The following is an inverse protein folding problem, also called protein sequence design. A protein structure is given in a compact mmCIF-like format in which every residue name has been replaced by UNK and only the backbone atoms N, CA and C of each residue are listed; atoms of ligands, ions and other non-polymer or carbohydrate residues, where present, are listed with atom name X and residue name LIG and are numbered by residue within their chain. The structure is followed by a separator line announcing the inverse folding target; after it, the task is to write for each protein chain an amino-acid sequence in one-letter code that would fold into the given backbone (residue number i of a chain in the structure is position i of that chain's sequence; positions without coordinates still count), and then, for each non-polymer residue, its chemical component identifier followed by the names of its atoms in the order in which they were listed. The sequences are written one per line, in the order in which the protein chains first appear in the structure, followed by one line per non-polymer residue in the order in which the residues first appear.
data_IF_056719503045
#
_entry.id   IF_056719503045
#
_cell.length_a   1.000
_cell.length_b   1.000
_cell.length_c   1.000
_cell.angle_alpha   90.00
_cell.angle_beta   90.00
_cell.angle_gamma   90.00
#
_symmetry.space_group_name_H-M   'P 1'
#
loop_
_entity.id
_entity.type
_entity.pdbx_description
1 polymer ?
#
# COMPACT_ATOMS: atom_id res chain seq x y z
N UNK A 1 -1.22 9.15 1.20
CA UNK A 1 -1.02 9.16 0.33
C UNK A 1 -0.57 7.37 -0.28
N UNK A 2 -0.53 6.85 -1.63
CA UNK A 2 -0.30 5.71 -2.06
C UNK A 2 1.03 6.23 -3.16
N UNK A 3 1.83 5.14 -3.38
CA UNK A 3 3.06 5.63 -4.27
C UNK A 3 2.62 4.48 -5.44
N UNK A 4 3.28 4.97 -7.01
CA UNK A 4 3.51 3.82 -7.82
C UNK A 4 4.73 3.87 -8.04
N UNK A 5 6.12 2.47 -7.87
CA UNK A 5 6.95 2.84 -8.71
C UNK A 5 8.07 1.30 -8.39
N UNK A 6 8.88 1.28 -9.14
CA UNK A 6 9.92 0.30 -9.84
C UNK A 6 10.33 -0.47 -8.20
N UNK A 7 10.47 -1.85 -7.80
CA UNK A 7 11.14 -1.98 -6.89
C UNK A 7 11.63 -3.51 -7.08
N UNK A 8 12.97 -3.61 -7.17
CA UNK A 8 13.05 -5.21 -7.50
C UNK A 8 12.85 -5.57 -9.24
N UNK A 9 12.32 -4.71 -9.98
CA UNK A 9 12.15 -4.70 -11.34
C UNK A 9 10.73 -4.59 -11.76
N UNK A 10 9.76 -4.69 -10.58
CA UNK A 10 8.66 -5.09 -10.72
C UNK A 10 7.99 -3.42 -10.23
N UNK A 11 6.81 -3.33 -11.30
CA UNK A 11 6.02 -2.07 -10.56
C UNK A 11 5.48 -2.41 -9.28
N UNK A 12 5.81 -1.59 -8.60
CA UNK A 12 4.62 -1.72 -7.18
C UNK A 12 3.97 -0.55 -6.82
N UNK A 13 2.64 -1.20 -6.15
CA UNK A 13 2.00 -0.23 -5.61
C UNK A 13 2.20 -0.13 -3.68
N UNK A 14 2.65 1.00 -3.26
CA UNK A 14 3.00 1.15 -2.39
C UNK A 14 1.75 1.88 -1.59
N UNK A 15 2.20 1.33 -0.19
CA UNK A 15 1.38 2.39 1.14
C UNK A 15 2.27 2.11 2.40
N UNK A 16 2.55 3.39 2.94
CA UNK A 16 3.13 3.35 4.42
C UNK A 16 2.15 3.26 5.39
N UNK A 17 2.19 2.27 6.46
CA UNK A 17 1.59 1.83 7.70
C UNK A 17 2.73 2.34 8.84
N UNK A 18 1.97 3.04 9.84
CA UNK A 18 2.76 3.22 11.36
C UNK A 18 1.59 2.99 12.32
N UNK A 19 2.60 2.96 13.33
CA UNK A 19 1.83 2.34 14.40
C UNK A 19 2.21 4.10 15.46
N UNK A 20 0.83 5.17 15.91
CA UNK A 20 1.32 6.13 16.43
C UNK A 20 1.23 5.76 17.91
N UNK A 21 0.47 4.70 18.24
CA UNK A 21 0.77 4.48 19.70
C UNK A 21 1.78 4.48 20.19
N UNK A 22 2.17 5.18 21.30
CA UNK A 22 3.51 5.17 22.02
C UNK A 22 3.30 3.95 22.88
N UNK A 23 2.52 3.12 23.57
CA UNK A 23 2.52 2.77 24.84
C UNK A 23 1.64 1.12 24.02
N UNK A 24 1.02 1.00 23.12
CA UNK A 24 0.82 -0.24 22.96
C UNK A 24 0.95 -1.17 21.93
N UNK A 25 2.01 -2.48 22.06
CA UNK A 25 1.81 -3.41 20.66
C UNK A 25 0.69 -3.60 20.12
N UNK A 26 1.15 -4.18 19.00
CA UNK A 26 -0.38 -4.76 18.16
C UNK A 26 0.07 -6.01 17.86
N UNK A 27 -0.68 -6.92 18.87
CA UNK A 27 0.01 -8.70 18.09
C UNK A 27 -1.40 -8.82 16.90
N UNK A 28 -0.88 -9.88 16.64
CA UNK A 28 -0.96 -10.85 15.35
C UNK A 28 -1.82 -9.50 14.16
N UNK A 29 -1.37 -8.71 14.27
CA UNK A 29 -1.60 -7.84 13.06
C UNK A 29 -1.40 -8.25 10.98
N UNK A 30 -2.15 -7.73 10.57
CA UNK A 30 -2.51 -8.52 9.11
C UNK A 30 -2.85 -7.39 8.22
N UNK A 31 -2.63 -6.96 7.30
CA UNK A 31 -3.21 -6.27 6.30
C UNK A 31 -3.78 -7.09 5.12
N UNK A 32 -4.71 -6.43 4.86
CA UNK A 32 -5.34 -6.50 3.41
C UNK A 32 -5.54 -5.18 2.55
N UNK A 33 -5.40 -5.59 1.21
CA UNK A 33 -6.08 -4.62 0.33
C UNK A 33 -7.21 -5.05 -0.65
N UNK A 34 -7.88 -3.86 -0.89
CA UNK A 34 -9.47 -4.31 -2.04
C UNK A 34 -8.86 -2.84 -3.06
N UNK A 35 -9.19 -3.33 -4.34
CA UNK A 35 -9.26 -2.82 -5.40
C UNK A 35 -11.15 -2.40 -5.73
N UNK A 36 -11.66 -1.74 -5.78
CA UNK A 36 -12.95 -1.38 -5.23
C UNK A 36 -13.37 -0.79 -7.03
N UNK A 37 -13.93 -1.26 -8.01
CA UNK A 37 -14.22 -0.21 -9.12
C UNK A 37 -15.74 -0.77 -9.57
N UNK A 38 -16.51 -0.01 -10.65
CA UNK A 38 -17.64 -0.64 -11.14
C UNK A 38 -17.25 -1.62 -11.83
N UNK A 39 -17.88 -2.83 -12.23
CA UNK A 39 -17.81 -3.89 -13.20
C UNK A 39 -18.98 -4.47 -13.53
N UNK A 40 -18.69 -4.85 -15.50
CA UNK A 40 -19.78 -4.98 -16.10
C UNK A 40 -19.11 -6.67 -16.58
N UNK A 41 -20.04 -7.44 -16.01
CA UNK A 41 -20.01 -8.78 -15.97
C UNK A 41 -19.78 -9.62 -17.78
N UNK A 42 -19.41 -10.65 -17.92
CA UNK A 42 -20.16 -10.92 -19.58
C UNK A 42 -21.29 -11.51 -19.92
N UNK A 43 -22.05 -11.72 -18.51
CA UNK A 43 -23.32 -12.18 -19.14
C UNK A 43 -24.63 -10.07 -19.05
N UNK A 44 -23.29 -9.37 -18.93
CA UNK A 44 -24.35 -7.78 -18.81
C UNK A 44 -24.43 -7.05 -17.56
N UNK A 45 -24.37 -8.23 -16.28
CA UNK A 45 -24.79 -7.85 -15.08
C UNK A 45 -23.82 -6.57 -14.54
N UNK A 46 -24.65 -5.59 -14.00
CA UNK A 46 -23.91 -3.92 -13.48
C UNK A 46 -23.55 -4.18 -12.31
N UNK A 47 -22.06 -4.66 -11.88
CA UNK A 47 -22.27 -5.13 -10.25
C UNK A 47 -21.43 -2.94 -10.08
N UNK A 48 -22.02 -2.56 -9.21
CA UNK A 48 -21.97 -1.12 -8.84
C UNK A 48 -20.56 -1.15 -8.32
N UNK A 49 -20.33 -2.14 -7.03
CA UNK A 49 -19.18 -2.02 -6.72
C UNK A 49 -18.69 -3.40 -6.37
N UNK A 50 -17.63 -3.53 -7.21
CA UNK A 50 -16.80 -4.83 -7.33
C UNK A 50 -15.65 -4.88 -6.64
N UNK A 51 -15.41 -5.97 -5.73
CA UNK A 51 -14.52 -6.03 -4.78
C UNK A 51 -13.46 -7.05 -5.03
N UNK A 52 -12.10 -6.65 -5.53
CA UNK A 52 -11.25 -7.45 -6.36
C UNK A 52 -10.18 -7.28 -4.88
N UNK A 53 -9.46 -8.39 -4.39
CA UNK A 53 -8.90 -8.67 -3.66
C UNK A 53 -7.10 -8.35 -4.03
N UNK A 54 -6.45 -7.60 -3.63
CA UNK A 54 -5.15 -7.14 -4.23
C UNK A 54 -4.05 -8.00 -3.12
N UNK A 55 -3.03 -8.94 -3.84
CA UNK A 55 -1.86 -9.47 -2.97
C UNK A 55 -1.19 -8.36 -2.46
N UNK A 56 -1.18 -8.39 -0.88
CA UNK A 56 -0.21 -7.69 0.06
C UNK A 56 0.98 -8.69 0.50
N UNK A 57 1.19 -9.79 0.39
CA UNK A 57 1.69 -10.55 0.52
C UNK A 57 1.33 -11.97 1.13
N UNK A 58 -0.17 -12.02 0.96
CA UNK A 58 -0.69 -13.37 2.06
C UNK A 58 -0.43 -14.71 1.56
N UNK A 59 0.29 -14.83 -0.04
CA UNK A 59 0.71 -16.32 -0.25
C UNK A 59 1.99 -16.28 0.17
N UNK A 60 2.84 -15.52 0.59
CA UNK A 60 4.14 -15.63 1.45
C UNK A 60 3.99 -15.53 2.80
N UNK A 61 2.92 -15.04 3.90
CA UNK A 61 2.53 -14.33 4.89
C UNK A 61 3.24 -13.11 5.25
N UNK A 62 3.68 -12.41 4.33
CA UNK A 62 4.20 -11.32 4.56
C UNK A 62 3.17 -10.12 4.97
N UNK A 63 1.83 -10.58 4.56
CA UNK A 63 0.54 -9.44 4.86
C UNK A 63 0.58 -9.74 6.26
N UNK A 64 1.43 -10.68 7.01
CA UNK A 64 0.88 -11.00 8.92
C UNK A 64 2.53 -9.77 9.45
N UNK A 65 2.18 -8.93 9.65
CA UNK A 65 3.13 -7.54 10.16
C UNK A 65 3.46 -7.50 11.65
N UNK A 66 4.83 -7.45 12.05
CA UNK A 66 5.58 -6.83 12.71
C UNK A 66 5.52 -5.30 13.39
N UNK A 67 4.36 -5.25 13.46
CA UNK A 67 4.65 -3.29 13.78
C UNK A 67 5.28 -2.44 14.57
N UNK A 68 6.21 -3.17 14.50
CA UNK A 68 7.72 -2.28 15.83
C UNK A 68 8.03 -0.98 15.13
N UNK A 69 7.89 -0.56 13.69
CA UNK A 69 8.60 0.57 13.10
C UNK A 69 7.69 0.60 11.68
N UNK A 70 7.49 2.21 11.42
CA UNK A 70 6.76 2.19 10.23
C UNK A 70 7.20 1.34 8.93
N UNK A 71 5.82 0.56 7.95
CA UNK A 71 6.32 -0.33 7.11
C UNK A 71 5.46 0.44 5.88
N UNK A 72 6.21 -0.33 5.00
CA UNK A 72 6.16 0.13 3.48
C UNK A 72 5.42 -0.98 3.13
N UNK A 73 4.04 -1.56 2.88
CA UNK A 73 3.76 -2.28 2.47
C UNK A 73 3.49 -2.15 1.01
N UNK A 74 3.67 -3.32 -0.06
CA UNK A 74 3.82 -3.49 -1.37
C UNK A 74 3.12 -3.99 -2.07
N UNK A 75 2.11 -3.80 -3.17
CA UNK A 75 1.53 -4.62 -3.77
C UNK A 75 2.35 -4.91 -5.00
N UNK A 76 2.37 -6.29 -5.41
CA UNK A 76 3.24 -6.28 -6.68
C UNK A 76 2.06 -6.33 -7.64
N UNK A 77 2.58 -5.27 -8.98
CA UNK A 77 1.37 -4.97 -10.47
C UNK A 77 2.07 -6.37 -10.99
N UNK A 78 1.75 -7.13 -11.12
CA UNK A 78 2.01 -8.75 -12.15
C UNK A 78 0.46 -9.02 -12.96
N UNK A 79 0.32 -9.59 -13.70
CA UNK A 79 -0.46 -9.97 -14.32
C UNK A 79 -1.61 -10.57 -14.14
N UNK A 80 -1.89 -10.76 -12.52
CA UNK A 80 -3.06 -11.12 -11.80
C UNK A 80 -3.74 -9.58 -11.42
N UNK A 81 -2.98 -8.60 -10.70
CA UNK A 81 -3.05 -7.45 -10.19
C UNK A 81 -4.02 -6.50 -11.60
N UNK A 82 -5.59 -6.19 -10.93
CA UNK A 82 -6.23 -5.23 -11.17
C UNK A 82 -5.87 -3.88 -11.81
N UNK A 83 -4.15 -3.50 -11.33
CA UNK A 83 -3.67 -2.72 -11.97
C UNK A 83 -2.81 -2.77 -13.56
N UNK A 84 -2.40 -3.88 -13.87
CA UNK A 84 -1.72 -4.81 -14.75
C UNK A 84 -2.02 -3.83 -15.93
N UNK A 85 -2.72 -3.39 -16.30
CA UNK A 85 -2.68 -2.52 -17.75
C UNK A 85 -2.51 -0.92 -17.56
N UNK A 86 -2.83 -0.53 -16.57
CA UNK A 86 -2.83 0.94 -15.80
C UNK A 86 -1.58 2.11 -16.10
N UNK A 87 -1.54 2.86 -17.01
CA UNK A 87 -0.63 3.92 -17.05
C UNK A 87 -0.21 4.93 -16.30
N UNK A 88 0.37 5.76 -16.30
CA UNK A 88 0.70 6.53 -15.61
C UNK A 88 -0.71 7.96 -16.14
N UNK A 89 -1.02 8.19 -17.35
CA UNK A 89 -2.18 9.13 -17.85
C UNK A 89 -3.02 8.28 -17.66
N UNK A 90 -3.22 7.39 -17.51
CA UNK A 90 -4.67 6.49 -17.54
C UNK A 90 -5.01 6.63 -15.81
N UNK A 91 -4.04 6.64 -15.23
CA UNK A 91 -4.32 6.55 -13.65
C UNK A 91 -5.12 7.76 -12.93
N UNK A 92 -4.61 9.20 -13.56
CA UNK A 92 -5.42 10.28 -13.66
C UNK A 92 -7.15 10.39 -14.00
N UNK A 93 -6.94 9.37 -15.01
CA UNK A 93 -8.56 8.99 -15.28
C UNK A 93 -9.55 7.78 -14.67
N UNK A 94 -8.82 7.24 -13.84
CA UNK A 94 -9.32 6.52 -13.81
C UNK A 94 -10.89 6.35 -12.69
N UNK A 95 -11.54 5.19 -12.31
CA UNK A 95 -12.70 5.02 -11.46
C UNK A 95 -12.48 4.37 -10.34
N UNK A 96 -11.86 4.06 -9.89
CA UNK A 96 -11.79 3.09 -8.54
C UNK A 96 -11.05 3.35 -7.03
N UNK A 97 -11.75 2.73 -6.36
CA UNK A 97 -10.80 2.96 -5.29
C UNK A 97 -9.96 2.02 -4.42
N UNK A 98 -9.21 2.33 -3.96
CA UNK A 98 -8.66 1.30 -2.95
C UNK A 98 -8.90 1.16 -1.29
N UNK A 99 -8.95 -0.09 -0.74
CA UNK A 99 -9.17 0.14 0.44
C UNK A 99 -8.47 -0.60 1.23
N UNK A 100 -7.69 -0.03 2.18
CA UNK A 100 -6.55 -0.26 3.10
C UNK A 100 -7.22 -1.23 4.14
N UNK A 101 -7.02 -2.53 4.95
CA UNK A 101 -7.17 -2.62 5.78
C UNK A 101 -6.77 -3.34 6.94
N UNK A 102 -6.28 -2.97 7.69
CA UNK A 102 -5.61 -3.36 8.85
C UNK A 102 -6.31 -3.75 10.04
N UNK A 103 -5.51 -4.84 10.84
CA UNK A 103 -5.93 -5.70 11.58
C UNK A 103 -5.37 -5.73 13.04
N UNK A 104 -5.63 -5.91 13.79
CA UNK A 104 -4.44 -6.82 14.86
C UNK A 104 -5.51 -6.63 16.46
N UNK A 105 -4.50 -7.10 17.22
CA UNK A 105 -4.90 -7.11 18.97
C UNK A 105 -4.13 -6.03 19.38
N UNK A 106 -4.95 -5.31 20.45
CA UNK A 106 -3.81 -4.64 21.27
C UNK A 106 -3.39 -5.16 22.69
N UNK A 107 -2.29 -5.38 22.77
CA UNK A 107 -1.66 -6.27 24.07
C UNK A 107 -2.42 -6.51 25.36
N UNK A 108 -2.47 -4.67 25.49
CA UNK A 108 -2.96 -4.38 26.70
C UNK A 108 -4.60 -4.37 27.04
N UNK A 109 -5.13 -4.52 26.47
CA UNK A 109 -6.71 -4.87 26.55
C UNK A 109 -7.41 -6.17 25.83
N UNK A 110 -6.84 -6.94 24.78
CA UNK A 110 -7.18 -8.26 24.05
C UNK A 110 -8.11 -7.82 23.22
N UNK A 111 -8.60 -6.70 22.73
CA UNK A 111 -9.41 -6.19 21.92
C UNK A 111 -9.05 -5.80 20.62
N UNK A 112 -9.53 -7.12 19.18
CA UNK A 112 -9.39 -6.83 18.19
C UNK A 112 -9.94 -5.23 17.90
N UNK A 113 -8.67 -4.65 17.07
CA UNK A 113 -8.95 -3.06 16.57
C UNK A 113 -8.73 -3.56 15.23
N UNK A 114 -9.26 -2.77 14.37
CA UNK A 114 -9.41 -3.03 12.74
C UNK A 114 -9.42 -1.29 12.40
N UNK A 115 -8.77 -0.67 11.78
CA UNK A 115 -8.07 0.03 10.79
C UNK A 115 -7.95 0.27 9.57
N UNK A 116 -9.41 1.38 8.87
CA UNK A 116 -9.78 1.58 7.12
C UNK A 116 -8.95 2.96 6.63
N UNK A 117 -8.51 2.53 5.40
CA UNK A 117 -7.91 3.61 4.98
C UNK A 117 -8.45 3.26 3.43
N UNK A 118 -9.18 4.82 2.57
CA UNK A 118 -8.88 4.62 1.46
C UNK A 118 -8.20 5.15 0.17
N UNK A 119 -7.89 5.30 -0.40
CA UNK A 119 -6.77 5.74 -1.68
C UNK A 119 -7.61 5.74 -3.12
N UNK A 120 -7.87 7.02 -3.55
CA UNK A 120 -8.79 6.94 -5.02
C UNK A 120 -7.44 7.85 -5.70
N UNK A 121 -7.50 7.69 -7.20
CA UNK A 121 -6.65 7.39 -7.73
C UNK A 121 -5.26 9.03 -7.50
N UNK A 122 -6.52 10.30 -7.46
CA UNK A 122 -5.68 11.36 -6.69
C UNK A 122 -4.74 11.47 -5.67
N UNK A 123 -4.94 10.30 -5.12
CA UNK A 123 -4.00 10.31 -3.79
C UNK A 123 -2.42 9.17 -3.92
N UNK A 124 -2.66 8.26 -5.49
CA UNK A 124 -1.74 7.83 -5.53
C UNK A 124 -0.66 8.45 -6.80
N UNK A 125 0.56 8.95 -5.89
CA UNK A 125 1.86 9.47 -6.92
C UNK A 125 2.39 8.50 -7.29
N UNK A 126 2.72 8.89 -8.91
CA UNK A 126 3.22 8.44 -9.60
C UNK A 126 4.81 8.11 -10.08
N UNK A 127 5.57 7.26 -9.86
CA UNK A 127 7.03 7.42 -10.24
C UNK A 127 7.86 8.17 -8.34
N UNK A 128 6.72 8.11 -7.79
CA UNK A 128 7.70 8.54 -5.96
C UNK A 128 8.29 7.48 -5.40
N UNK A 129 8.53 7.62 -4.47
CA UNK A 129 8.93 6.40 -2.93
C UNK A 129 8.88 7.18 -1.89
N UNK A 130 8.66 6.58 -0.97
CA UNK A 130 8.86 6.70 0.37
C UNK A 130 9.91 7.57 1.46
N UNK A 131 10.13 8.41 1.23
CA UNK A 131 11.63 8.76 2.31
C UNK A 131 11.82 7.84 3.53
N UNK A 132 13.25 7.74 3.60
CA UNK A 132 13.53 6.50 4.79
C UNK A 132 12.95 7.19 5.91
N UNK A 133 12.66 6.75 7.01
CA UNK A 133 12.35 8.15 8.26
C UNK A 133 13.29 7.15 9.10
N UNK A 134 13.86 6.02 9.02
CA UNK A 134 15.42 5.69 9.77
C UNK A 134 16.30 6.43 9.48
N UNK A 135 16.84 7.11 11.06
CA UNK A 135 17.75 8.07 11.36
C UNK A 135 19.15 7.07 11.96
N UNK A 136 20.48 6.79 11.04
CA UNK A 136 21.43 6.20 11.22
C UNK A 136 22.24 6.86 11.69
N UNK A 137 22.27 8.07 12.87
CA UNK A 137 23.18 8.67 13.13
C UNK A 137 24.92 7.64 14.03
N UNK A 138 25.78 7.74 13.87
CA UNK A 138 27.10 7.24 14.51
C UNK A 138 26.86 6.76 15.86
N UNK A 139 26.18 8.01 16.38
CA UNK A 139 26.67 8.19 18.18
C UNK A 139 25.29 8.29 18.96
N UNK A 140 24.13 8.11 18.20
CA UNK A 140 22.59 7.89 19.01
C UNK A 140 22.30 6.32 18.35
N UNK A 141 21.40 5.98 19.14
CA UNK A 141 20.16 4.92 18.85
C UNK A 141 19.92 5.28 17.82
N UNK A 142 19.40 4.20 17.09
CA UNK A 142 18.31 4.46 15.62
C UNK A 142 17.37 5.00 16.07
N UNK A 143 16.76 6.29 15.54
CA UNK A 143 15.36 6.94 15.75
C UNK A 143 14.79 7.00 14.44
N UNK A 144 13.53 7.09 14.63
CA UNK A 144 12.30 7.30 13.66
C UNK A 144 12.02 8.39 13.36
N UNK A 145 12.82 9.23 12.52
CA UNK A 145 12.25 10.58 12.34
C UNK A 145 10.28 10.73 11.48
N UNK A 146 9.11 10.64 12.43
CA UNK A 146 7.88 10.56 11.87
C UNK A 146 7.87 11.87 11.12
N UNK A 147 8.34 13.07 10.97
CA UNK A 147 8.35 14.73 9.83
C UNK A 147 8.19 13.74 8.50
N UNK A 148 9.10 12.43 8.43
CA UNK A 148 9.11 12.04 6.54
C UNK A 148 8.03 11.06 6.87
N UNK A 149 6.80 11.01 7.63
CA UNK A 149 6.16 9.71 7.37
C UNK A 149 5.30 9.78 6.02
N UNK A 150 4.97 10.73 5.64
CA UNK A 150 4.52 11.66 4.30
C UNK A 150 5.50 11.72 3.19
N UNK A 151 6.67 12.19 3.63
CA UNK A 151 7.37 13.03 2.93
C UNK A 151 7.83 11.79 1.28
N UNK A 152 7.94 12.23 0.32
CA UNK A 152 8.54 11.73 -0.75
C UNK A 152 9.64 11.95 -1.53
N UNK A 153 10.25 10.85 -1.90
CA UNK A 153 11.22 11.77 -3.19
C UNK A 153 10.74 10.75 -4.63
N UNK A 154 11.35 11.15 -5.40
CA UNK A 154 11.03 11.26 -6.89
C UNK A 154 12.02 9.68 -7.65
N UNK A 155 11.42 8.87 -8.29
CA UNK A 155 12.28 7.52 -8.73
C UNK A 155 11.93 8.00 -10.37
N UNK A 156 13.72 8.35 -10.58
CA UNK A 156 13.98 8.72 -12.24
C UNK A 156 13.97 7.36 -12.76
N UNK A 157 13.62 6.53 -11.99
CA UNK A 157 13.83 4.85 -12.94
C UNK A 157 12.23 4.11 -13.74
N UNK A 158 10.99 5.15 -12.67
CA UNK A 158 10.28 4.30 -12.79
C UNK A 158 9.26 4.73 -14.95
N UNK A 159 9.31 4.77 -15.11
CA UNK A 159 8.83 4.47 -16.65
C UNK A 159 7.34 4.84 -16.32
N UNK A 160 6.70 5.64 -17.09
CA UNK A 160 5.15 6.21 -17.52
C UNK A 160 4.29 4.95 -18.25
N UNK A 161 4.91 3.93 -18.36
CA UNK A 161 4.15 2.90 -19.04
C UNK A 161 3.48 1.62 -18.10
N UNK A 162 2.62 1.14 -18.59
CA UNK A 162 1.78 -0.15 -17.39
C UNK A 162 2.94 -0.91 -17.22
N UNK A 163 2.25 -1.50 -15.97
CA UNK A 163 2.88 -2.84 -16.00
C UNK A 163 3.04 -4.43 -16.80
N UNK A 164 2.27 -4.43 -17.96
CA UNK A 164 2.59 -5.58 -19.11
C UNK A 164 3.52 -4.84 -20.03
N UNK A 165 3.47 -3.36 -19.85
CA UNK A 165 4.57 -3.04 -20.70
C UNK A 165 6.19 -2.81 -20.57
N UNK A 166 6.44 -2.93 -19.36
CA UNK A 166 7.79 -3.25 -18.59
C UNK A 166 8.54 -4.37 -18.95
#
# INVERSE_FOLDING_TARGET
QAVISLRDKYLTLQVRLGEIRSQSILLDAQIRMYFISRRITQEGEIIPLDLLDMNVGLDTGRDRLLLIWPLVIEHRIDSKSPLWSLDRKQLASADFELLVVFEGVIESTGLLTQTRHSYIPDDIVWGARFEPMLRNDPDTPLTIDYSKFDALCWDTCTKPCSANEL
#
